data_IF_704317711218
#
_entry.id   IF_704317711218
#
_cell.length_a   1.000
_cell.length_b   1.000
_cell.length_c   1.000
_cell.angle_alpha   90.00
_cell.angle_beta   90.00
_cell.angle_gamma   90.00
#
_symmetry.space_group_name_H-M   'P 1'
#
loop_
_entity.id
_entity.type
_entity.pdbx_description
1 polymer ?
#
# COMPACT_ATOMS: atom_id res chain seq x y z
N UNK A 1 53.75 -2.80 -7.64
CA UNK A 1 53.50 -3.43 -6.87
C UNK A 1 52.04 -2.64 -5.84
N UNK A 2 52.65 -0.85 -5.65
CA UNK A 2 51.88 -0.57 -4.60
C UNK A 2 50.50 0.35 -5.67
N UNK A 3 50.04 0.31 -6.77
CA UNK A 3 49.49 0.70 -7.45
C UNK A 3 48.20 -0.27 -7.52
N UNK A 4 48.14 -1.85 -7.30
CA UNK A 4 47.62 -2.71 -7.03
C UNK A 4 47.20 -2.76 -6.03
N UNK A 5 47.28 -2.45 -5.12
CA UNK A 5 47.14 -2.46 -3.73
C UNK A 5 46.31 -1.20 -3.35
N UNK A 6 46.29 -0.26 -3.68
CA UNK A 6 45.50 0.74 -3.58
C UNK A 6 44.22 0.63 -4.65
N UNK A 7 44.13 0.03 -5.81
CA UNK A 7 43.09 -0.19 -6.18
C UNK A 7 41.68 -1.24 -5.39
N UNK A 8 42.69 -2.34 -5.32
CA UNK A 8 42.06 -3.29 -4.31
C UNK A 8 41.51 -2.53 -3.00
N UNK A 9 42.20 -1.75 -2.11
CA UNK A 9 41.50 -1.40 -1.26
C UNK A 9 40.49 -0.33 -1.08
N UNK A 10 40.66 0.26 -2.33
CA UNK A 10 39.81 1.39 -2.97
C UNK A 10 38.58 0.61 -3.38
N UNK A 11 38.68 -0.10 -3.97
CA UNK A 11 37.12 -1.16 -4.07
C UNK A 11 36.99 -1.85 -3.42
N UNK A 12 37.56 -2.18 -2.26
CA UNK A 12 37.11 -2.79 -0.70
C UNK A 12 35.91 -1.51 -0.20
N UNK A 13 36.47 -0.58 0.10
CA UNK A 13 36.18 0.39 0.51
C UNK A 13 34.91 1.27 -0.39
N UNK A 14 34.54 1.07 -1.56
CA UNK A 14 33.53 1.22 -2.40
C UNK A 14 32.31 0.31 -1.78
N UNK A 15 32.69 -1.34 -2.06
CA UNK A 15 32.20 -2.25 -1.54
C UNK A 15 31.33 -1.83 -0.23
N UNK A 16 32.11 -1.36 0.84
CA UNK A 16 31.30 -1.15 2.23
C UNK A 16 30.82 -0.22 2.40
N UNK A 17 31.25 1.20 1.43
CA UNK A 17 30.28 2.28 1.20
C UNK A 17 28.89 2.16 0.72
N UNK A 18 28.73 0.98 -0.31
CA UNK A 18 27.24 0.74 -0.80
C UNK A 18 26.81 -0.31 0.20
N UNK A 19 27.56 -1.22 0.62
CA UNK A 19 26.91 -2.04 1.67
C UNK A 19 26.09 -1.37 2.98
N UNK A 20 26.57 -0.10 3.21
CA UNK A 20 26.49 0.59 4.33
C UNK A 20 24.91 1.42 3.92
N UNK A 21 24.99 1.81 2.40
CA UNK A 21 23.86 2.27 1.91
C UNK A 21 22.88 1.61 1.47
N UNK A 22 23.54 0.40 0.85
CA UNK A 22 21.71 -0.69 0.68
C UNK A 22 21.33 -1.22 2.19
N UNK A 23 22.04 -1.46 3.38
CA UNK A 23 21.18 -1.53 4.68
C UNK A 23 20.49 -0.59 5.06
N UNK A 24 21.21 0.90 5.12
CA UNK A 24 19.98 1.77 5.18
C UNK A 24 18.40 1.90 4.82
N UNK A 25 18.96 1.75 2.97
CA UNK A 25 17.53 1.65 2.41
C UNK A 25 17.16 0.22 2.11
N UNK A 26 17.54 -1.03 2.54
CA UNK A 26 16.79 -1.80 2.95
C UNK A 26 15.47 -1.51 4.21
N UNK A 27 16.38 -1.38 5.31
CA UNK A 27 15.66 -1.06 6.45
C UNK A 27 14.55 -0.23 5.92
N UNK A 28 14.81 1.51 5.33
CA UNK A 28 13.79 2.33 5.15
C UNK A 28 12.42 1.85 4.85
N UNK A 29 13.19 0.94 3.16
CA UNK A 29 11.80 0.63 2.42
C UNK A 29 10.90 -0.84 3.31
N UNK A 30 11.50 -1.78 3.82
CA UNK A 30 10.74 -2.43 4.92
C UNK A 30 10.13 -1.79 5.99
N UNK A 31 10.54 -0.89 6.23
CA UNK A 31 9.87 -0.34 7.47
C UNK A 31 8.62 0.81 6.70
N UNK A 32 8.82 1.36 5.53
CA UNK A 32 7.90 2.19 4.95
C UNK A 32 6.72 1.16 4.80
N UNK A 33 7.07 -0.23 3.65
CA UNK A 33 6.28 -1.14 3.43
C UNK A 33 5.38 -1.57 4.30
N UNK A 34 6.20 -1.93 5.74
CA UNK A 34 5.26 -2.64 6.43
C UNK A 34 4.78 -1.51 7.37
N UNK A 35 4.52 -0.02 7.42
CA UNK A 35 3.77 0.92 8.01
C UNK A 35 3.00 0.89 6.83
N UNK A 36 3.03 0.48 5.36
CA UNK A 36 1.78 0.91 4.57
C UNK A 36 0.95 -0.38 5.13
N UNK A 37 1.33 -1.62 5.20
CA UNK A 37 0.69 -2.64 4.82
C UNK A 37 -0.44 -2.73 6.24
N UNK A 38 0.71 -1.97 7.12
CA UNK A 38 -0.76 -1.94 8.76
C UNK A 38 -1.62 -0.99 8.08
N UNK A 39 -1.81 0.20 7.77
CA UNK A 39 -2.36 1.22 7.35
C UNK A 39 -3.47 0.60 6.32
N UNK A 40 -3.06 -0.45 5.60
CA UNK A 40 -4.08 -1.10 4.90
C UNK A 40 -4.72 -2.04 4.84
N UNK A 41 -4.83 -2.58 6.32
CA UNK A 41 -5.26 -3.65 7.08
C UNK A 41 -5.80 -2.80 7.70
N UNK A 42 -5.96 -1.44 8.38
CA UNK A 42 -6.97 -1.01 9.43
C UNK A 42 -7.48 -0.60 8.18
N UNK A 43 -7.60 0.27 7.17
CA UNK A 43 -8.46 1.04 6.16
C UNK A 43 -9.68 0.14 5.84
N UNK A 44 -9.14 -1.24 5.25
CA UNK A 44 -9.94 -2.68 4.91
C UNK A 44 -10.72 -2.49 6.27
N UNK A 45 -10.55 -2.60 6.90
CA UNK A 45 -11.14 -3.51 8.98
C UNK A 45 -12.10 -2.34 9.08
N UNK A 46 -11.78 -0.51 8.78
CA UNK A 46 -12.73 0.29 8.87
C UNK A 46 -14.05 0.50 7.62
N UNK A 47 -13.46 -0.25 6.62
CA UNK A 47 -14.33 -0.49 5.09
C UNK A 47 -15.53 -1.20 5.57
N UNK A 48 -15.19 -2.28 6.04
CA UNK A 48 -15.98 -3.31 6.55
C UNK A 48 -17.00 -3.09 7.59
N UNK A 49 -16.39 -2.29 8.76
CA UNK A 49 -17.23 -2.02 9.76
C UNK A 49 -18.26 -0.65 8.77
N UNK A 50 -17.80 0.25 8.38
CA UNK A 50 -18.73 1.09 7.49
C UNK A 50 -19.84 0.45 6.82
N UNK A 51 -19.28 -0.51 6.39
CA UNK A 51 -20.60 -0.94 5.21
C UNK A 51 -21.65 -2.07 6.00
N UNK A 52 -21.44 -2.18 7.34
CA UNK A 52 -21.75 -3.38 8.39
C UNK A 52 -22.85 -2.09 8.96
N UNK A 53 -22.39 -0.96 9.68
CA UNK A 53 -22.66 -0.06 10.33
C UNK A 53 -24.09 0.67 9.17
N UNK A 54 -23.62 0.68 8.05
CA UNK A 54 -24.64 1.13 6.99
C UNK A 54 -25.79 0.17 6.34
N UNK A 55 -25.18 -0.92 6.24
CA UNK A 55 -26.38 -1.87 6.14
C UNK A 55 -27.63 -1.97 7.47
N UNK A 56 -26.91 -1.89 8.99
CA UNK A 56 -27.90 -2.06 9.82
C UNK A 56 -28.66 -0.96 9.92
N UNK A 57 -28.32 0.40 9.62
CA UNK A 57 -28.91 1.42 9.33
C UNK A 57 -29.95 1.61 8.29
N UNK A 58 -30.09 1.29 7.30
CA UNK A 58 -31.25 1.38 5.94
C UNK A 58 -31.64 0.11 6.36
N UNK A 59 -31.56 -1.03 7.02
CA UNK A 59 -32.38 -2.15 7.50
C UNK A 59 -33.68 -1.80 8.49
N UNK A 60 -32.98 -0.91 9.33
CA UNK A 60 -34.02 -0.33 10.31
C UNK A 60 -35.25 0.44 9.64
N UNK A 61 -35.02 1.09 8.17
CA UNK A 61 -35.79 1.81 7.30
C UNK A 61 -36.48 1.09 6.01
N UNK A 62 -36.07 0.62 5.69
CA UNK A 62 -35.81 0.03 4.00
C UNK A 62 -36.77 -1.87 4.24
N UNK A 63 -37.34 -2.42 3.52
CA UNK A 63 -37.16 -3.86 2.70
C UNK A 63 -35.61 -4.32 2.55
N UNK A 64 -35.09 -5.47 3.03
CA UNK A 64 -34.11 -5.90 2.56
C UNK A 64 -33.38 -5.99 1.33
N UNK A 65 -34.32 -6.13 0.11
CA UNK A 65 -34.36 -6.06 -1.18
C UNK A 65 -33.91 -4.60 -1.53
N UNK A 66 -34.17 -3.66 -1.09
CA UNK A 66 -34.13 -2.19 -1.35
C UNK A 66 -32.48 -1.89 -0.47
N UNK A 67 -32.02 -2.46 0.78
CA UNK A 67 -30.74 -2.05 1.38
C UNK A 67 -29.69 -2.66 -0.01
N UNK A 68 -29.57 -3.81 -0.34
CA UNK A 68 -28.73 -4.80 -0.89
C UNK A 68 -28.31 -3.96 -1.95
N UNK A 69 -29.73 -3.72 -3.08
CA UNK A 69 -29.59 -2.59 -4.28
C UNK A 69 -28.93 -1.52 -3.95
N UNK A 70 -28.68 -0.51 -2.88
CA UNK A 70 -28.32 0.47 -2.48
C UNK A 70 -26.52 0.14 -2.14
N UNK A 71 -26.22 -0.91 -1.24
CA UNK A 71 -25.38 -1.33 -1.04
C UNK A 71 -24.61 -1.84 -1.69
N UNK A 72 -25.30 -2.32 -2.77
CA UNK A 72 -24.33 -3.30 -4.33
C UNK A 72 -23.92 -2.06 -5.44
N UNK A 73 -24.88 -0.55 -5.52
CA UNK A 73 -24.46 0.59 -6.40
C UNK A 73 -23.29 1.18 -5.72
N UNK A 74 -23.84 1.26 -4.09
CA UNK A 74 -22.33 2.03 -3.55
C UNK A 74 -20.73 1.54 -3.29
N UNK A 75 -20.95 -0.21 -3.13
CA UNK A 75 -19.29 -0.94 -3.61
C UNK A 75 -19.27 -0.82 -4.90
N UNK A 76 -20.00 -0.75 -5.75
CA UNK A 76 -19.42 -0.71 -7.21
C UNK A 76 -19.14 1.00 -7.54
N UNK A 77 -19.55 1.62 -6.96
CA UNK A 77 -18.92 3.10 -7.17
C UNK A 77 -17.67 3.28 -6.39
N UNK A 78 -17.28 2.36 -5.39
CA UNK A 78 -15.93 2.23 -4.37
C UNK A 78 -15.10 1.49 -4.96
N UNK A 79 -15.33 0.24 -6.00
CA UNK A 79 -14.39 -0.32 -6.70
C UNK A 79 -14.06 -0.20 -7.53
N UNK A 80 -15.16 1.01 -8.72
CA UNK A 80 -14.93 1.53 -10.00
C UNK A 80 -13.89 2.59 -9.87
N UNK A 81 -14.32 3.43 -8.63
CA UNK A 81 -13.16 4.59 -8.36
C UNK A 81 -11.64 4.31 -7.69
N UNK A 82 -11.59 2.88 -7.13
CA UNK A 82 -10.26 2.46 -6.48
C UNK A 82 -9.69 1.97 -7.86
N UNK A 83 -10.42 1.31 -9.03
CA UNK A 83 -9.69 0.77 -10.26
C UNK A 83 -9.41 1.85 -10.82
N UNK A 84 -10.67 3.22 -11.42
CA UNK A 84 -9.65 4.45 -11.64
C UNK A 84 -8.35 4.77 -11.69
N UNK A 85 -8.14 5.45 -9.84
CA UNK A 85 -7.27 5.67 -9.75
C UNK A 85 -6.09 4.78 -9.65
N UNK A 86 -6.41 3.41 -9.52
CA UNK A 86 -4.99 2.59 -9.93
C UNK A 86 -4.87 2.93 -11.68
N UNK A 87 -5.46 2.82 -12.89
CA UNK A 87 -5.29 2.85 -14.20
C UNK A 87 -4.52 4.15 -14.01
N UNK A 88 -5.18 5.43 -13.50
CA UNK A 88 -4.61 6.42 -13.64
C UNK A 88 -2.68 6.35 -12.84
N UNK A 89 -2.54 5.65 -11.63
CA UNK A 89 -1.58 5.99 -10.99
C UNK A 89 -0.54 5.05 -12.20
N UNK A 90 -1.11 3.69 -12.91
CA UNK A 90 -0.03 3.25 -13.87
C UNK A 90 0.28 3.86 -15.20
N UNK A 91 -0.69 4.92 -15.52
CA UNK A 91 -0.66 5.60 -16.98
C UNK A 91 0.54 6.88 -16.79
N UNK A 92 0.85 7.35 -15.21
CA UNK A 92 2.06 8.19 -15.15
C UNK A 92 3.43 7.94 -15.79
N UNK A 93 3.95 8.50 -16.45
CA UNK A 93 5.49 7.88 -16.54
C UNK A 93 6.67 8.13 -15.53
#
# INVERSE_FOLDING_TARGET
>A
MKMLTETIVSICDLAEAEGRLLKHKVVQTISVGLLLLIAAAMLLAALALLITSLYHLLANWMPPSAVFLILSLFSLLLAGGILWTAIRLNRKP
#
